data_IF_745034264308
#
_entry.id   IF_745034264308
#
_cell.length_a   1.000
_cell.length_b   1.000
_cell.length_c   1.000
_cell.angle_alpha   90.00
_cell.angle_beta   90.00
_cell.angle_gamma   90.00
#
_symmetry.space_group_name_H-M   'P 1'
#
loop_
_entity.id
_entity.type
_entity.pdbx_description
1 polymer ?
#
# COMPACT_ATOMS: atom_id res chain seq x y z
N UNK A 1 22.54 -12.49 -9.68
CA UNK A 1 20.99 -12.16 -9.91
C UNK A 1 20.86 -10.71 -9.46
N UNK A 2 20.52 -9.43 -10.24
CA UNK A 2 20.41 -8.17 -10.22
C UNK A 2 18.88 -7.90 -9.75
N UNK A 3 18.26 -7.34 -8.45
CA UNK A 3 17.08 -7.08 -8.35
C UNK A 3 16.75 -5.76 -9.75
N UNK A 4 15.77 -6.28 -10.51
CA UNK A 4 15.28 -5.05 -11.11
C UNK A 4 14.62 -3.69 -10.73
N UNK A 5 14.18 -3.83 -9.50
CA UNK A 5 13.24 -2.86 -8.73
C UNK A 5 13.24 -3.35 -7.57
N UNK A 6 12.87 -2.37 -6.34
CA UNK A 6 12.79 -2.93 -5.16
C UNK A 6 11.55 -1.75 -4.95
N UNK A 7 10.85 -2.95 -4.07
CA UNK A 7 9.10 -2.50 -4.17
C UNK A 7 9.05 -2.48 -2.18
N UNK A 8 9.28 -1.45 -1.83
CA UNK A 8 9.44 -1.42 0.29
C UNK A 8 7.57 -2.02 0.06
N UNK A 9 7.25 -2.78 1.31
CA UNK A 9 6.21 -2.92 1.92
C UNK A 9 6.28 -2.43 3.23
N UNK A 10 5.40 -1.19 2.99
CA UNK A 10 5.06 -0.61 4.57
C UNK A 10 4.02 -1.08 5.26
N UNK A 11 4.22 -1.12 6.83
CA UNK A 11 3.10 -1.15 7.53
C UNK A 11 2.61 -0.32 7.92
N UNK A 12 0.96 -0.05 7.85
CA UNK A 12 0.30 0.60 8.01
C UNK A 12 -0.84 0.71 9.24
N UNK A 13 -2.03 1.02 9.79
CA UNK A 13 -2.48 0.87 11.15
C UNK A 13 -4.15 1.26 10.46
N UNK A 14 -4.18 2.31 9.90
CA UNK A 14 -6.09 2.78 9.80
C UNK A 14 -5.91 2.79 7.85
N UNK A 15 -6.93 2.33 7.39
CA UNK A 15 -6.97 2.36 5.88
C UNK A 15 -7.13 3.60 6.14
N UNK A 16 -8.39 4.79 6.18
CA UNK A 16 -8.69 5.35 6.17
C UNK A 16 -7.30 6.85 6.05
N UNK A 17 -6.87 6.99 7.53
CA UNK A 17 -5.38 7.94 7.29
C UNK A 17 -4.99 7.65 6.19
N UNK A 18 -4.50 5.99 5.96
CA UNK A 18 -3.39 6.03 4.76
C UNK A 18 -4.19 6.03 2.90
N UNK A 19 -5.50 6.37 2.80
CA UNK A 19 -5.84 7.23 2.17
C UNK A 19 -5.74 8.80 1.81
N UNK A 20 -6.14 9.17 3.26
CA UNK A 20 -6.11 10.49 3.23
C UNK A 20 -4.78 10.93 3.15
N UNK A 21 -3.95 9.82 3.12
CA UNK A 21 -2.16 10.09 3.43
C UNK A 21 -1.21 10.27 1.84
N UNK A 22 -1.32 8.80 1.44
CA UNK A 22 -0.75 8.52 0.29
C UNK A 22 -1.69 8.76 -1.15
N UNK A 23 -2.60 9.13 -1.01
CA UNK A 23 -3.81 9.28 -2.39
C UNK A 23 -3.94 10.66 -2.00
N UNK A 24 -4.79 10.97 -0.95
CA UNK A 24 -5.12 13.17 -1.32
C UNK A 24 -4.35 13.59 -1.45
N UNK A 25 -3.33 13.46 0.20
CA UNK A 25 -2.62 14.69 0.53
C UNK A 25 -1.17 14.36 -0.75
N UNK A 26 -0.24 12.83 -0.75
CA UNK A 26 0.64 12.68 -1.62
C UNK A 26 0.30 12.28 -2.94
N UNK A 27 -0.58 12.17 -3.34
CA UNK A 27 -1.11 12.27 -4.92
C UNK A 27 -0.58 10.94 -5.26
N UNK A 28 -0.52 9.76 -4.60
CA UNK A 28 -0.08 8.20 -5.08
C UNK A 28 -2.01 7.94 -5.39
N UNK A 29 -2.01 7.10 -6.66
CA UNK A 29 -3.10 6.21 -7.46
C UNK A 29 -2.98 4.78 -6.64
N UNK A 30 -4.22 4.74 -6.14
CA UNK A 30 -4.52 2.76 -5.73
C UNK A 30 -4.62 1.85 -7.21
N UNK A 31 -3.69 1.11 -7.57
CA UNK A 31 -3.66 0.18 -8.50
C UNK A 31 -4.10 -1.01 -8.19
N UNK A 32 -4.37 -1.19 -7.13
CA UNK A 32 -5.22 -2.50 -6.61
C UNK A 32 -5.50 -2.58 -5.44
N UNK A 33 -5.94 -3.50 -4.72
CA UNK A 33 -6.30 -3.94 -2.91
C UNK A 33 -6.90 -4.96 -2.92
N UNK A 34 -6.48 -5.87 -1.90
CA UNK A 34 -6.87 -6.93 -1.78
C UNK A 34 -7.20 -7.09 -0.03
N UNK A 35 -8.53 -7.61 -0.17
CA UNK A 35 -8.56 -8.03 1.91
C UNK A 35 -9.56 -9.44 1.47
N UNK A 36 -9.62 -9.93 2.12
CA UNK A 36 -10.39 -11.55 2.30
C UNK A 36 -11.88 -11.42 2.83
N UNK A 37 -12.04 -10.40 3.77
CA UNK A 37 -13.77 -10.30 3.94
C UNK A 37 -13.74 -8.47 4.41
N UNK A 38 -15.04 -8.41 4.31
CA UNK A 38 -15.04 -6.87 5.39
C UNK A 38 -14.71 -6.83 6.95
N UNK A 39 -13.80 -5.67 6.97
CA UNK A 39 -12.58 -5.39 7.71
C UNK A 39 -11.85 -6.52 8.20
N UNK A 40 -11.20 -7.19 7.24
CA UNK A 40 -9.86 -7.81 7.44
C UNK A 40 -8.87 -7.07 6.79
N UNK A 41 -7.69 -7.02 7.66
CA UNK A 41 -6.02 -6.37 7.29
C UNK A 41 -6.30 -6.27 5.66
N UNK A 42 -5.88 -5.09 5.54
CA UNK A 42 -6.24 -4.79 3.70
C UNK A 42 -4.55 -4.48 3.39
N UNK A 43 -4.24 -5.48 2.11
CA UNK A 43 -2.52 -5.06 1.41
C UNK A 43 -3.29 -4.51 0.04
N UNK A 44 -2.28 -3.85 -0.28
CA UNK A 44 -2.78 -2.58 -1.39
C UNK A 44 -1.22 -1.98 -1.96
N UNK A 45 -1.53 -2.02 -3.44
CA UNK A 45 -0.16 -1.17 -3.78
C UNK A 45 -0.69 0.23 -4.83
N UNK A 46 0.39 1.07 -4.03
CA UNK A 46 -0.18 2.30 -4.78
C UNK A 46 1.09 2.83 -5.55
N UNK A 47 0.74 3.61 -6.67
CA UNK A 47 1.49 4.33 -7.44
C UNK A 47 1.82 6.08 -7.59
N UNK A 48 3.14 6.10 -7.98
CA UNK A 48 3.36 7.78 -8.12
C UNK A 48 4.19 8.07 -9.06
N UNK A 49 4.21 8.09 -10.14
CA UNK A 49 5.38 8.61 -10.95
C UNK A 49 6.44 6.57 -11.68
N UNK A 50 7.91 7.44 -10.97
CA UNK A 50 8.53 5.84 -10.83
C UNK A 50 8.00 5.03 -9.65
N UNK A 51 7.38 5.22 -8.81
CA UNK A 51 7.44 4.91 -7.16
C UNK A 51 6.49 3.82 -7.43
N UNK A 52 6.97 3.15 -6.76
CA UNK A 52 5.81 1.76 -6.10
C UNK A 52 6.08 1.43 -4.70
N UNK A 53 5.03 1.19 -3.83
CA UNK A 53 4.77 1.11 -2.58
C UNK A 53 3.91 0.15 -2.11
N UNK A 54 4.05 -0.99 -1.49
CA UNK A 54 3.07 -1.96 -0.77
C UNK A 54 3.16 -1.47 0.14
N UNK A 55 1.55 -0.91 0.43
CA UNK A 55 0.70 -1.00 2.19
C UNK A 55 0.05 -2.09 2.33
N UNK A 56 0.65 -2.23 4.06
CA UNK A 56 -0.33 -3.37 4.51
C UNK A 56 -0.63 -3.55 5.69
N UNK A 57 -2.12 -3.44 6.36
CA UNK A 57 -2.39 -3.92 7.28
C UNK A 57 -2.01 -5.00 8.65
N UNK A 58 -1.63 -6.04 7.75
CA UNK A 58 -1.31 -7.25 8.18
C UNK A 58 0.54 -6.94 9.03
N UNK A 59 -0.17 -7.85 10.29
CA UNK A 59 1.38 -7.81 11.51
C UNK A 59 1.61 -9.16 11.21
N UNK A 60 3.10 -9.83 11.29
CA UNK A 60 3.30 -10.69 11.68
C UNK A 60 2.99 -11.56 10.48
N UNK A 61 4.40 -11.99 9.91
CA UNK A 61 3.81 -12.88 9.13
C UNK A 61 3.77 -14.24 9.83
#
# INVERSE_FOLDING_TARGET
MKAEQVIPILRIFDYRKTVEFYVDWLGFEIVWEHSFEENTPVYMEVKKNNITLHLSEHHGD
#
